data_IF_470651491109
#
_entry.id   IF_470651491109
#
_cell.length_a   1.000
_cell.length_b   1.000
_cell.length_c   1.000
_cell.angle_alpha   90.00
_cell.angle_beta   90.00
_cell.angle_gamma   90.00
#
_symmetry.space_group_name_H-M   'P 1'
#
loop_
_entity.id
_entity.type
_entity.pdbx_description
1 polymer ?
#
# COMPACT_ATOMS: atom_id res chain seq x y z
N UNK A 1 28.07 22.19 22.04
CA UNK A 1 27.58 21.16 20.82
C UNK A 1 28.56 21.19 19.80
N UNK A 2 28.44 20.10 19.23
CA UNK A 2 29.33 19.93 18.03
C UNK A 2 29.27 20.95 16.48
N UNK A 3 30.02 21.51 16.15
CA UNK A 3 30.03 22.21 14.98
C UNK A 3 29.77 21.28 14.03
N UNK A 4 28.89 21.29 13.05
CA UNK A 4 28.09 20.72 11.75
C UNK A 4 29.67 20.80 10.94
N UNK A 5 29.52 19.79 10.68
CA UNK A 5 30.10 19.68 9.64
C UNK A 5 30.32 19.21 8.17
N UNK A 6 29.12 19.12 7.73
CA UNK A 6 28.78 19.50 6.38
C UNK A 6 27.62 19.76 6.24
N UNK A 7 27.46 21.53 6.07
CA UNK A 7 25.86 21.97 5.68
C UNK A 7 25.68 21.62 4.01
N UNK A 8 24.92 20.74 3.93
CA UNK A 8 24.49 20.89 2.63
C UNK A 8 22.68 21.14 2.88
N UNK A 9 22.76 22.48 2.71
CA UNK A 9 21.55 23.17 3.00
C UNK A 9 20.73 22.66 1.78
N UNK A 10 19.85 21.50 1.72
CA UNK A 10 18.45 21.58 1.26
C UNK A 10 17.24 22.54 1.91
N UNK A 11 16.84 23.19 0.55
CA UNK A 11 16.30 23.96 1.25
C UNK A 11 14.69 23.66 0.60
N UNK A 12 14.10 23.49 1.63
CA UNK A 12 12.43 23.05 1.63
C UNK A 12 11.92 24.49 1.90
N UNK A 13 11.94 25.40 1.13
CA UNK A 13 10.54 26.33 1.03
C UNK A 13 9.42 26.22 1.29
N UNK A 14 8.43 26.27 2.77
CA UNK A 14 7.43 26.11 3.00
C UNK A 14 6.70 26.93 3.58
N UNK A 15 6.91 28.18 2.90
CA UNK A 15 6.67 29.25 3.07
C UNK A 15 5.74 29.24 1.56
N UNK A 16 4.03 29.15 1.69
CA UNK A 16 2.90 28.60 0.80
C UNK A 16 1.71 29.20 1.45
N UNK A 17 0.92 29.97 0.65
CA UNK A 17 -0.14 30.73 0.75
C UNK A 17 -1.15 29.90 1.18
N UNK A 18 -1.16 28.80 1.32
CA UNK A 18 -1.73 27.12 1.77
C UNK A 18 -1.02 25.96 2.40
N UNK A 19 -1.60 25.20 2.86
CA UNK A 19 -0.66 23.97 3.63
C UNK A 19 -0.47 22.97 2.27
N UNK A 20 0.76 23.34 2.43
CA UNK A 20 1.48 21.96 1.49
C UNK A 20 2.34 20.70 2.40
N UNK A 21 2.49 19.51 1.33
CA UNK A 21 2.67 18.50 1.79
C UNK A 21 4.68 18.51 0.42
N UNK A 22 5.67 18.76 1.44
CA UNK A 22 6.68 18.61 0.87
C UNK A 22 7.47 17.26 1.46
N UNK A 23 8.35 16.84 0.42
CA UNK A 23 9.61 16.02 0.65
C UNK A 23 10.58 16.26 0.27
N UNK A 24 12.11 16.22 0.84
CA UNK A 24 12.96 16.47 0.25
C UNK A 24 14.24 14.83 0.17
N UNK A 25 14.91 14.32 -0.78
CA UNK A 25 16.40 13.75 -0.81
C UNK A 25 17.11 14.38 -0.77
N UNK A 26 18.19 13.85 0.34
CA UNK A 26 19.22 15.31 0.60
C UNK A 26 20.70 14.03 -0.29
N UNK A 27 21.39 14.32 -0.58
CA UNK A 27 22.61 13.16 -0.97
C UNK A 27 22.71 12.66 0.35
N UNK A 28 24.25 11.37 0.05
CA UNK A 28 24.14 10.83 0.94
C UNK A 28 24.83 11.22 1.86
N UNK A 29 24.32 10.80 3.39
CA UNK A 29 24.72 11.61 4.48
C UNK A 29 26.22 10.74 4.94
N UNK A 30 27.52 11.25 5.06
CA UNK A 30 28.43 11.01 5.87
C UNK A 30 28.87 10.46 6.81
N UNK A 31 28.60 9.76 7.78
CA UNK A 31 29.31 9.26 9.38
C UNK A 31 30.06 9.85 9.85
N UNK A 32 31.19 10.65 9.19
CA UNK A 32 32.14 11.66 9.77
C UNK A 32 32.58 11.13 10.91
N UNK A 33 33.33 9.44 11.15
CA UNK A 33 33.77 9.00 12.01
C UNK A 33 32.82 8.55 13.41
N UNK A 34 31.74 8.97 13.27
CA UNK A 34 30.67 8.99 14.18
C UNK A 34 30.19 7.56 14.40
N UNK A 35 29.25 7.22 15.49
CA UNK A 35 28.72 5.59 15.46
C UNK A 35 27.61 5.50 15.19
N UNK A 36 26.53 7.03 14.72
CA UNK A 36 25.44 6.76 14.66
C UNK A 36 25.26 8.09 13.47
N UNK A 37 24.30 8.42 12.50
CA UNK A 37 23.85 9.57 11.47
C UNK A 37 23.20 10.32 12.27
N UNK A 38 23.36 11.60 12.67
CA UNK A 38 22.19 12.41 13.44
C UNK A 38 21.87 13.97 12.35
N UNK A 39 20.60 13.46 12.15
CA UNK A 39 20.29 14.81 11.09
C UNK A 39 19.12 15.88 12.38
N UNK A 40 20.11 16.94 12.07
CA UNK A 40 19.21 18.33 12.65
C UNK A 40 18.67 19.02 11.67
N UNK A 41 17.19 19.78 12.17
CA UNK A 41 16.26 20.43 10.74
C UNK A 41 16.46 21.61 11.65
N UNK A 42 16.31 22.87 11.17
CA UNK A 42 16.47 24.02 11.71
C UNK A 42 15.46 24.98 10.46
N UNK A 43 14.20 25.36 11.28
CA UNK A 43 13.59 26.39 10.76
C UNK A 43 14.24 27.86 10.55
N UNK A 44 13.60 28.46 9.53
CA UNK A 44 14.08 30.16 9.93
C UNK A 44 13.21 31.29 10.39
N UNK A 45 12.09 30.49 10.41
CA UNK A 45 10.77 31.56 10.98
C UNK A 45 9.84 30.74 11.94
N UNK A 46 9.98 31.61 12.79
CA UNK A 46 9.16 31.04 14.39
C UNK A 46 7.67 31.57 14.32
N UNK A 47 7.20 32.07 13.04
CA UNK A 47 5.51 32.43 12.74
C UNK A 47 5.16 31.09 11.98
N UNK A 48 5.62 30.25 11.33
CA UNK A 48 5.54 29.03 10.92
C UNK A 48 5.72 27.90 11.12
N UNK A 49 5.07 27.26 11.58
CA UNK A 49 4.83 25.72 11.85
C UNK A 49 5.29 25.30 11.40
N UNK A 50 6.05 24.41 11.16
CA UNK A 50 6.06 23.25 9.90
C UNK A 50 5.89 21.67 10.96
N UNK A 51 5.33 21.12 10.42
CA UNK A 51 5.25 19.44 11.27
C UNK A 51 5.88 18.95 10.30
N UNK A 52 6.81 17.55 11.20
CA UNK A 52 7.79 16.84 10.05
C UNK A 52 7.40 15.37 10.43
N UNK A 53 6.21 14.84 9.35
CA UNK A 53 5.31 13.65 8.56
C UNK A 53 6.45 12.73 9.13
N UNK A 54 7.53 12.45 8.45
CA UNK A 54 8.46 11.57 8.38
C UNK A 54 9.77 11.47 7.92
N UNK A 55 10.55 10.70 7.52
CA UNK A 55 11.87 10.90 7.12
C UNK A 55 12.32 8.86 7.07
N UNK A 56 13.13 8.77 5.92
CA UNK A 56 13.35 7.30 5.34
C UNK A 56 15.17 7.70 5.12
N UNK A 57 15.55 6.34 5.37
CA UNK A 57 17.07 6.64 5.46
C UNK A 57 17.28 5.42 4.55
N UNK A 58 17.85 5.52 3.44
CA UNK A 58 18.62 4.39 2.38
C UNK A 58 19.71 4.06 2.57
N UNK A 59 20.68 3.41 2.28
CA UNK A 59 21.68 2.99 1.63
C UNK A 59 22.30 3.03 0.66
N UNK A 60 23.23 3.83 0.20
CA UNK A 60 23.95 3.97 -0.75
C UNK A 60 24.95 2.89 -1.49
N UNK A 61 25.40 2.00 -0.49
CA UNK A 61 25.93 0.99 -0.76
C UNK A 61 24.90 0.20 -0.91
N UNK A 62 24.15 -0.53 -0.65
CA UNK A 62 22.90 -1.23 -0.36
C UNK A 62 21.90 -0.92 -1.15
N UNK A 63 21.40 -0.27 -2.34
CA UNK A 63 19.83 0.25 -2.54
C UNK A 63 19.43 -0.47 -3.13
N UNK A 64 19.84 -1.88 -2.94
CA UNK A 64 19.09 -3.42 -3.14
C UNK A 64 17.91 -3.46 -1.69
N UNK A 65 16.77 -3.56 -2.00
CA UNK A 65 15.55 -3.80 -0.85
C UNK A 65 14.17 -2.53 -1.18
N UNK A 66 13.55 -3.27 -0.59
CA UNK A 66 12.31 -2.66 -0.70
C UNK A 66 11.66 -2.47 0.88
N UNK A 67 11.14 -0.65 0.74
CA UNK A 67 10.65 -0.22 1.84
C UNK A 67 8.66 -0.69 1.92
N UNK A 68 8.04 -0.82 2.68
CA UNK A 68 7.01 -1.15 2.77
C UNK A 68 6.28 -0.45 3.59
N UNK A 69 5.15 0.98 3.24
CA UNK A 69 4.78 2.01 4.38
C UNK A 69 3.00 1.63 3.77
N UNK A 70 2.63 1.10 4.82
CA UNK A 70 1.26 0.25 5.04
C UNK A 70 0.46 1.66 4.88
N UNK A 71 -0.35 1.66 4.56
CA UNK A 71 -1.90 3.02 4.42
C UNK A 71 -2.90 2.48 4.51
N UNK A 72 -3.42 1.05 4.84
CA UNK A 72 -4.36 0.40 5.55
C UNK A 72 -5.16 1.15 6.16
N UNK A 73 -6.59 0.98 6.31
CA UNK A 73 -7.20 1.14 6.95
C UNK A 73 -8.77 0.37 7.42
N UNK A 74 -9.21 0.08 8.52
CA UNK A 74 -9.99 -1.25 8.75
C UNK A 74 -11.74 -0.55 8.49
N UNK A 75 -12.34 -1.52 7.65
CA UNK A 75 -13.26 -1.48 7.49
C UNK A 75 -13.56 -0.46 5.80
N UNK A 76 -12.67 -0.01 5.00
CA UNK A 76 -12.58 0.37 3.90
C UNK A 76 -13.06 -0.41 2.70
N UNK A 77 -14.03 0.16 1.90
CA UNK A 77 -14.04 -0.29 0.94
C UNK A 77 -13.15 0.46 -0.75
N UNK A 78 -13.14 -0.28 -1.68
CA UNK A 78 -12.67 0.96 -3.18
C UNK A 78 -13.16 2.32 -3.30
N UNK A 79 -14.63 1.63 -3.09
CA UNK A 79 -15.39 3.06 -3.09
C UNK A 79 -15.42 4.08 -2.21
N UNK A 80 -15.36 3.71 -0.72
CA UNK A 80 -15.21 4.39 0.38
C UNK A 80 -13.59 4.99 0.42
N UNK A 81 -12.85 4.73 -0.02
CA UNK A 81 -11.50 5.05 -0.49
C UNK A 81 -11.64 6.29 -1.20
N UNK A 82 -12.23 5.63 -2.41
CA UNK A 82 -12.68 6.57 -2.97
C UNK A 82 -12.95 8.43 -2.95
N UNK A 83 -14.31 8.11 -2.06
CA UNK A 83 -14.97 8.96 -1.35
C UNK A 83 -14.32 10.08 -0.16
N UNK A 84 -13.72 9.13 0.74
CA UNK A 84 -13.04 10.15 1.70
C UNK A 84 -11.80 10.28 1.42
N UNK A 85 -10.70 10.20 0.90
CA UNK A 85 -9.74 10.39 0.97
C UNK A 85 -9.20 11.18 -0.80
N UNK A 86 -10.14 12.01 -1.33
CA UNK A 86 -9.87 12.61 -2.45
C UNK A 86 -9.06 13.51 -2.65
N UNK A 87 -8.66 14.83 -1.51
CA UNK A 87 -7.61 15.30 -1.15
C UNK A 87 -6.17 14.71 -0.82
N UNK A 88 -6.19 13.31 -0.78
CA UNK A 88 -4.72 12.69 0.02
C UNK A 88 -3.25 13.15 -1.41
N UNK A 89 -3.61 14.05 -2.25
CA UNK A 89 -2.58 13.44 -3.27
C UNK A 89 -1.26 14.50 -3.30
N UNK A 90 -1.29 15.21 -2.28
CA UNK A 90 -0.32 15.97 -1.84
C UNK A 90 0.35 15.14 -0.79
N UNK A 91 0.03 14.59 0.20
CA UNK A 91 0.85 13.33 0.92
C UNK A 91 1.39 12.48 0.33
N UNK A 92 0.13 11.94 -0.59
CA UNK A 92 0.64 10.42 -1.64
C UNK A 92 1.71 10.84 -2.33
N UNK A 93 1.95 11.87 -3.01
CA UNK A 93 3.24 12.38 -3.66
C UNK A 93 4.40 12.78 -2.64
N UNK A 94 4.47 13.35 -1.82
CA UNK A 94 5.53 13.76 -0.67
C UNK A 94 6.41 12.52 -0.55
N UNK A 95 5.41 11.19 -0.10
CA UNK A 95 5.86 10.30 0.17
C UNK A 95 7.03 9.30 -0.64
N UNK A 96 6.50 9.53 -2.27
CA UNK A 96 7.66 9.06 -3.10
C UNK A 96 7.37 7.78 -3.89
N UNK A 97 6.18 6.77 -3.44
CA UNK A 97 6.30 5.58 -3.87
C UNK A 97 6.60 5.25 -5.20
N UNK A 98 7.19 4.40 -5.38
CA UNK A 98 7.51 3.64 -6.94
C UNK A 98 7.01 2.79 -7.41
N UNK A 99 6.25 1.73 -6.69
CA UNK A 99 5.24 1.40 -6.72
C UNK A 99 3.89 1.40 -5.52
N UNK A 100 2.58 0.69 -6.15
CA UNK A 100 1.78 0.35 -5.23
C UNK A 100 0.70 -0.80 -5.08
N UNK A 101 0.31 -1.22 -3.82
CA UNK A 101 -0.24 -2.47 -3.86
C UNK A 101 -1.14 -2.55 -3.16
N UNK A 102 -2.38 -3.28 -4.08
CA UNK A 102 -3.74 -2.85 -3.42
C UNK A 102 -4.60 -4.17 -2.95
N UNK A 103 -4.93 -4.13 -1.85
CA UNK A 103 -5.48 -5.51 -1.23
C UNK A 103 -7.10 -4.96 -0.80
N UNK A 104 -8.14 -5.51 -1.72
CA UNK A 104 -9.31 -4.55 -1.71
C UNK A 104 -10.28 -6.16 -1.34
N UNK A 105 -11.20 -5.87 -1.13
CA UNK A 105 -12.79 -7.13 -1.57
C UNK A 105 -13.17 -7.29 -0.21
N UNK A 106 -13.01 -7.51 0.90
CA UNK A 106 -13.81 -7.67 1.96
C UNK A 106 -15.27 -6.72 2.42
N UNK A 107 -15.02 -5.80 1.95
CA UNK A 107 -16.30 -4.92 2.97
C UNK A 107 -16.75 -4.10 1.00
N UNK A 108 -16.27 -3.97 -0.04
CA UNK A 108 -16.75 -4.25 -0.91
C UNK A 108 -17.83 -5.26 -1.37
N UNK A 109 -17.18 -6.57 -1.21
CA UNK A 109 -18.46 -7.64 -1.45
C UNK A 109 -19.69 -7.52 -0.07
N UNK A 110 -19.12 -6.70 1.40
CA UNK A 110 -20.07 -6.52 2.40
C UNK A 110 -21.02 -5.17 1.84
N UNK A 111 -20.67 -4.48 1.28
CA UNK A 111 -21.45 -3.10 0.77
C UNK A 111 -22.06 -3.67 -0.25
N UNK A 112 -22.57 -5.14 -1.06
CA UNK A 112 -23.38 -5.59 -2.13
C UNK A 112 -22.37 -5.46 -3.67
N UNK A 113 -21.26 -4.48 -3.54
CA UNK A 113 -20.71 -4.33 -4.76
C UNK A 113 -20.81 -5.40 -5.82
N UNK A 114 -20.95 -5.34 -6.70
CA UNK A 114 -20.76 -6.78 -8.12
C UNK A 114 -19.26 -6.42 -8.63
N UNK A 115 -18.81 -7.82 -8.97
CA UNK A 115 -17.11 -7.82 -9.80
C UNK A 115 -17.35 -6.61 -10.72
N UNK A 116 -18.04 -6.03 -11.36
CA UNK A 116 -18.11 -5.05 -12.51
C UNK A 116 -17.84 -3.63 -11.78
N UNK A 117 -18.80 -3.35 -10.51
CA UNK A 117 -18.97 -2.35 -9.98
C UNK A 117 -17.31 -2.36 -9.13
N UNK A 118 -16.43 -3.45 -8.66
CA UNK A 118 -15.43 -3.49 -8.01
C UNK A 118 -14.51 -2.99 -8.79
N UNK A 119 -14.61 -4.00 -10.38
CA UNK A 119 -13.28 -3.52 -11.00
C UNK A 119 -13.63 -1.99 -11.53
N UNK A 120 -14.49 -1.43 -12.10
CA UNK A 120 -14.56 0.48 -11.92
C UNK A 120 -14.23 1.00 -11.05
N UNK A 121 -14.21 0.27 -10.03
CA UNK A 121 -13.85 1.51 -8.77
C UNK A 121 -12.48 1.15 -8.64
N UNK A 122 -11.60 -0.04 -8.92
CA UNK A 122 -10.17 -0.36 -8.53
C UNK A 122 -9.59 0.27 -9.91
N UNK A 123 -9.91 0.44 -11.05
CA UNK A 123 -9.49 1.31 -12.40
C UNK A 123 -9.66 2.55 -12.19
N UNK A 124 -10.48 3.09 -11.14
CA UNK A 124 -10.75 4.87 -11.03
C UNK A 124 -9.61 4.91 -9.75
N UNK A 125 -9.51 3.80 -9.12
CA UNK A 125 -8.35 3.65 -7.76
C UNK A 125 -7.10 3.77 -8.31
N UNK A 126 -6.45 2.74 -8.98
CA UNK A 126 -5.52 3.06 -9.93
C UNK A 126 -5.00 4.42 -10.67
N UNK A 127 -6.29 5.12 -11.54
CA UNK A 127 -6.08 6.22 -12.27
C UNK A 127 -5.75 7.49 -11.53
N UNK A 128 -6.78 7.36 -10.11
CA UNK A 128 -5.96 8.43 -8.79
C UNK A 128 -4.99 8.00 -8.27
N UNK A 129 -4.41 7.16 -7.78
CA UNK A 129 -2.91 6.57 -7.61
C UNK A 129 -1.49 7.29 -8.30
N UNK A 130 -2.50 6.83 -10.03
CA UNK A 130 -1.15 7.49 -10.75
C UNK A 130 -1.51 9.33 -10.93
N UNK A 131 -2.53 9.73 -10.92
CA UNK A 131 -2.64 11.10 -10.55
C UNK A 131 -1.61 11.92 -10.01
N UNK A 132 -1.96 11.34 -8.44
CA UNK A 132 -1.12 11.69 -7.54
C UNK A 132 0.56 11.63 -7.58
N UNK A 133 0.68 10.51 -7.56
CA UNK A 133 2.27 10.12 -7.96
C UNK A 133 3.12 10.81 -9.26
N UNK A 134 1.78 11.61 -9.85
CA UNK A 134 2.26 12.50 -11.18
C UNK A 134 2.92 11.12 -11.88
N UNK A 135 2.45 9.83 -12.09
CA UNK A 135 3.59 9.03 -12.82
C UNK A 135 2.08 7.65 -13.33
N UNK A 136 2.06 8.08 -14.78
CA UNK A 136 0.87 7.73 -15.25
C UNK A 136 0.67 5.98 -15.70
N UNK A 137 2.29 5.48 -15.66
CA UNK A 137 2.47 4.20 -15.63
C UNK A 137 2.94 3.56 -13.92
N UNK A 138 2.80 4.16 -12.58
CA UNK A 138 3.26 3.17 -12.02
C UNK A 138 2.86 1.88 -11.88
N UNK A 139 3.66 1.17 -11.55
CA UNK A 139 3.73 0.03 -11.24
C UNK A 139 2.54 -0.02 -9.70
N UNK A 140 1.53 -1.16 -10.48
CA UNK A 140 0.28 -1.66 -9.15
C UNK A 140 0.53 -3.21 -9.30
N UNK A 141 0.48 -3.57 -7.80
CA UNK A 141 0.25 -5.04 -7.77
C UNK A 141 -1.49 -5.16 -7.30
N UNK A 142 -2.30 -5.89 -8.32
CA UNK A 142 -3.74 -5.93 -6.99
C UNK A 142 -3.50 -7.56 -6.72
N UNK A 143 -3.68 -7.22 -5.44
CA UNK A 143 -3.82 -8.69 -4.52
C UNK A 143 -5.47 -8.90 -4.44
N UNK A 144 -6.19 -10.10 -4.66
CA UNK A 144 -7.22 -10.85 -4.87
C UNK A 144 -7.79 -10.82 -3.11
N UNK A 145 -8.46 -10.65 -2.72
CA UNK A 145 -8.89 -10.90 -0.87
C UNK A 145 -9.41 -12.90 -1.30
N UNK A 146 -8.61 -13.34 0.03
CA UNK A 146 -9.26 -14.81 0.23
C UNK A 146 -10.68 -14.74 0.60
N UNK A 147 -10.70 -16.18 1.05
CA UNK A 147 -12.28 -16.54 1.10
C UNK A 147 -12.15 -15.73 2.89
N UNK A 148 -13.79 -15.51 2.79
CA UNK A 148 -14.56 -15.05 4.21
C UNK A 148 -15.68 -15.91 4.31
N UNK A 149 -16.14 -15.79 5.42
CA UNK A 149 -17.63 -16.17 5.60
C UNK A 149 -18.40 -15.42 5.89
N UNK A 150 -19.82 -15.56 6.30
CA UNK A 150 -20.64 -14.46 6.11
C UNK A 150 -21.33 -13.65 4.86
N UNK A 151 -21.26 -14.26 3.74
CA UNK A 151 -21.56 -13.72 2.95
C UNK A 151 -22.98 -14.23 2.22
N UNK A 152 -24.05 -13.85 1.92
CA UNK A 152 -25.23 -14.07 1.23
C UNK A 152 -24.71 -15.31 -0.04
N UNK A 153 -25.33 -16.03 -0.81
CA UNK A 153 -25.25 -16.67 -1.35
C UNK A 153 -24.80 -16.40 -2.75
N UNK A 154 -25.46 -14.94 -2.74
CA UNK A 154 -25.21 -13.86 -4.11
C UNK A 154 -24.06 -13.26 -4.22
N UNK A 155 -24.06 -12.85 -2.96
CA UNK A 155 -22.63 -12.43 -2.65
C UNK A 155 -21.63 -13.11 -2.85
N UNK A 156 -21.38 -14.31 -2.26
CA UNK A 156 -20.29 -15.29 -2.70
C UNK A 156 -20.46 -15.65 -3.79
N UNK A 157 -21.43 -15.63 -4.69
CA UNK A 157 -21.22 -15.75 -6.49
C UNK A 157 -20.27 -14.32 -6.75
N UNK A 158 -20.59 -13.31 -6.68
CA UNK A 158 -20.02 -12.05 -7.29
C UNK A 158 -18.35 -11.79 -7.17
N UNK A 159 -18.28 -12.64 -5.33
CA UNK A 159 -17.15 -12.51 -4.67
C UNK A 159 -16.01 -12.68 -4.87
N UNK A 160 -16.72 -14.60 -5.55
CA UNK A 160 -15.70 -15.31 -6.26
C UNK A 160 -15.31 -14.97 -7.76
N UNK A 161 -15.84 -14.12 -8.34
CA UNK A 161 -15.44 -13.69 -9.32
C UNK A 161 -14.43 -12.44 -9.50
N UNK A 162 -14.64 -11.52 -8.18
CA UNK A 162 -13.41 -10.87 -7.93
C UNK A 162 -11.88 -11.15 -8.56
N UNK A 163 -11.52 -12.13 -8.53
CA UNK A 163 -10.12 -12.29 -9.06
C UNK A 163 -10.08 -12.00 -10.21
N UNK A 164 -11.18 -12.60 -11.00
CA UNK A 164 -11.65 -12.55 -12.90
C UNK A 164 -11.32 -11.01 -12.77
N UNK A 165 -12.16 -10.34 -12.15
CA UNK A 165 -12.18 -8.56 -12.63
C UNK A 165 -10.39 -8.15 -12.09
N UNK A 166 -10.14 -8.72 -11.04
CA UNK A 166 -8.63 -8.03 -11.63
C UNK A 166 -7.95 -8.53 -12.47
N UNK A 167 -8.07 -9.76 -12.97
CA UNK A 167 -7.35 -10.27 -13.88
C UNK A 167 -7.60 -9.50 -15.22
N UNK A 168 -8.86 -8.71 -15.34
CA UNK A 168 -8.89 -8.13 -16.78
C UNK A 168 -8.35 -6.62 -16.68
N UNK A 169 -8.27 -6.59 -15.90
CA UNK A 169 -7.33 -4.95 -15.29
C UNK A 169 -5.83 -5.13 -15.58
N UNK A 170 -5.49 -6.27 -15.20
CA UNK A 170 -4.19 -6.70 -15.37
C UNK A 170 -3.68 -6.89 -17.12
N UNK A 171 -5.08 -7.72 -17.54
CA UNK A 171 -4.66 -7.79 -19.49
C UNK A 171 -5.10 -6.53 -19.85
N UNK A 172 -5.61 -5.27 -19.57
CA UNK A 172 -5.76 -4.25 -20.20
C UNK A 172 -4.44 -3.13 -19.97
N UNK A 173 -3.49 -3.17 -18.94
CA UNK A 173 -2.59 -2.55 -18.51
C UNK A 173 -1.67 -3.47 -18.09
N UNK A 174 -0.53 -2.57 -19.11
CA UNK A 174 0.81 -3.75 -18.88
C UNK A 174 1.66 -3.31 -17.46
N UNK A 175 1.13 -1.87 -16.79
CA UNK A 175 2.08 -1.57 -15.31
C UNK A 175 0.75 -1.96 -14.59
N UNK A 176 -0.06 -3.17 -14.72
CA UNK A 176 -0.78 -3.74 -13.51
C UNK A 176 -0.46 -5.47 -13.43
N UNK A 177 0.19 -5.49 -12.69
CA UNK A 177 -0.08 -7.28 -12.07
C UNK A 177 -0.95 -7.60 -11.21
N UNK A 178 -1.16 -9.09 -11.04
CA UNK A 178 -2.43 -9.55 -10.19
C UNK A 178 -2.04 -10.71 -9.45
N UNK A 179 -2.20 -10.69 -8.54
CA UNK A 179 -1.94 -12.23 -7.61
C UNK A 179 -3.49 -12.76 -6.68
N UNK A 180 -3.86 -13.67 -7.76
CA UNK A 180 -4.89 -14.28 -6.99
C UNK A 180 -4.30 -15.47 -5.76
N UNK A 181 -4.80 -14.03 -4.74
CA UNK A 181 -4.38 -14.63 -3.30
C UNK A 181 -5.53 -15.71 -2.78
N UNK A 182 -7.05 -15.69 -3.48
CA UNK A 182 -8.09 -16.84 -3.28
C UNK A 182 -7.50 -17.85 -3.90
N UNK A 183 -7.04 -17.76 -4.87
CA UNK A 183 -6.92 -19.58 -5.33
C UNK A 183 -5.38 -19.74 -4.59
N UNK A 184 -4.73 -19.12 -4.58
CA UNK A 184 -3.52 -19.51 -3.42
C UNK A 184 -3.59 -20.13 -1.93
N UNK A 185 -4.89 -19.35 -1.37
CA UNK A 185 -5.39 -19.74 -0.40
C UNK A 185 -6.47 -20.73 -0.20
N UNK A 186 -6.93 -20.87 -1.33
CA UNK A 186 -8.08 -22.24 -1.82
C UNK A 186 -6.88 -23.45 -1.66
N UNK A 187 -5.98 -23.23 -2.13
CA UNK A 187 -4.89 -24.32 -2.63
C UNK A 187 -4.82 -25.08 -0.74
N UNK A 188 -4.67 -24.21 -0.16
CA UNK A 188 -3.99 -24.36 1.64
C UNK A 188 -5.53 -24.72 2.14
N UNK A 189 -6.51 -24.64 1.67
CA UNK A 189 -8.03 -24.78 2.64
C UNK A 189 -8.49 -23.96 3.07
N UNK A 190 -8.35 -22.40 2.63
CA UNK A 190 -8.94 -21.08 3.26
C UNK A 190 -10.67 -21.49 2.19
N UNK A 191 -11.42 -22.66 2.86
CA UNK A 191 -12.66 -22.60 1.67
C UNK A 191 -13.36 -22.71 2.65
N UNK A 192 -15.02 -22.50 2.34
CA UNK A 192 -16.02 -22.82 2.85
C UNK A 192 -16.22 -24.65 3.36
N UNK A 193 -15.57 -25.87 2.92
CA UNK A 193 -15.99 -27.24 2.80
C UNK A 193 -14.40 -27.55 4.06
N UNK A 194 -13.77 -26.42 4.77
CA UNK A 194 -12.83 -26.52 5.30
C UNK A 194 -13.13 -25.81 6.68
N UNK A 195 -13.59 -26.09 7.54
CA UNK A 195 -14.14 -25.27 8.75
C UNK A 195 -13.19 -25.12 9.56
N UNK A 196 -12.87 -26.27 9.91
CA UNK A 196 -11.58 -26.60 10.91
C UNK A 196 -10.47 -25.58 10.61
N UNK A 197 -10.02 -25.43 9.46
CA UNK A 197 -8.98 -24.98 8.86
C UNK A 197 -8.99 -23.25 8.65
N UNK A 198 -10.63 -22.91 8.16
CA UNK A 198 -11.30 -21.59 8.84
C UNK A 198 -10.82 -20.84 10.22
N UNK A 199 -11.32 -21.79 11.26
CA UNK A 199 -11.27 -21.21 12.57
C UNK A 199 -9.61 -20.91 12.68
N UNK A 200 -8.89 -21.90 12.39
CA UNK A 200 -6.95 -21.39 12.58
C UNK A 200 -6.64 -19.80 12.00
N UNK A 201 -7.39 -19.61 10.97
CA UNK A 201 -6.69 -18.43 9.88
C UNK A 201 -7.80 -17.54 9.80
N UNK A 202 -8.42 -17.45 10.49
CA UNK A 202 -9.27 -16.49 10.46
C UNK A 202 -10.57 -15.98 12.04
N UNK A 203 -10.16 -14.90 12.69
CA UNK A 203 -10.82 -14.65 13.95
C UNK A 203 -11.74 -14.48 14.13
N UNK A 204 -12.87 -14.11 13.02
CA UNK A 204 -14.09 -13.35 13.35
C UNK A 204 -15.00 -14.05 12.02
N UNK A 205 -14.51 -14.81 10.92
CA UNK A 205 -15.26 -15.31 10.16
C UNK A 205 -14.67 -14.34 9.17
N UNK A 206 -13.88 -13.38 9.38
CA UNK A 206 -13.35 -12.16 8.34
C UNK A 206 -12.06 -12.15 8.43
N UNK A 207 -12.00 -11.51 9.37
CA UNK A 207 -10.48 -10.71 9.68
C UNK A 207 -9.30 -12.18 9.97
N UNK A 208 -8.25 -11.90 9.57
CA UNK A 208 -7.02 -12.98 9.74
C UNK A 208 -6.56 -13.07 11.13
N UNK A 209 -6.14 -14.45 11.58
CA UNK A 209 -5.43 -14.28 12.69
C UNK A 209 -4.32 -14.00 12.65
N UNK A 210 -2.86 -14.22 13.62
CA UNK A 210 -2.01 -13.67 13.08
C UNK A 210 -0.74 -14.75 12.10
N UNK A 211 -1.29 -15.66 12.11
CA UNK A 211 -0.94 -17.02 11.73
C UNK A 211 -1.55 -17.10 10.11
N UNK A 212 -2.86 -16.86 9.73
CA UNK A 212 -3.45 -16.06 9.13
C UNK A 212 -2.67 -14.98 7.95
N UNK A 213 -2.84 -14.13 7.83
CA UNK A 213 -2.12 -13.17 8.08
C UNK A 213 -0.13 -13.36 7.51
N UNK A 214 0.67 -14.07 8.01
CA UNK A 214 1.86 -14.50 7.95
C UNK A 214 1.69 -15.58 6.66
N UNK A 215 0.91 -16.55 6.79
CA UNK A 215 0.63 -17.35 5.64
C UNK A 215 0.38 -16.97 4.01
N UNK A 216 -0.71 -15.88 4.52
CA UNK A 216 -1.31 -14.98 3.36
C UNK A 216 -0.13 -14.12 2.66
N UNK A 217 0.66 -13.45 3.15
CA UNK A 217 1.34 -12.00 3.13
C UNK A 217 3.24 -13.45 2.56
N UNK A 218 3.37 -15.03 2.73
CA UNK A 218 4.20 -15.77 2.98
C UNK A 218 4.33 -15.97 1.08
N UNK A 219 2.85 -16.67 1.06
CA UNK A 219 2.60 -16.60 -0.40
C UNK A 219 2.73 -15.83 -1.55
N UNK A 220 2.01 -14.84 -1.19
CA UNK A 220 2.07 -13.55 -2.15
C UNK A 220 3.19 -13.15 -2.14
N UNK A 221 3.86 -12.71 -1.40
CA UNK A 221 5.42 -12.61 -1.61
C UNK A 221 6.19 -13.65 -2.64
N UNK A 222 5.88 -15.23 -1.70
CA UNK A 222 6.77 -16.26 -2.98
C UNK A 222 6.60 -15.86 -4.97
N UNK A 223 5.01 -15.79 -4.74
CA UNK A 223 4.14 -15.59 -6.26
C UNK A 223 5.02 -14.58 -6.58
N UNK A 224 5.15 -12.92 -5.89
CA UNK A 224 5.92 -11.73 -6.47
C UNK A 224 7.31 -11.76 -6.38
N UNK A 225 8.11 -12.27 -5.56
CA UNK A 225 9.29 -11.80 -5.86
C UNK A 225 9.96 -13.34 -6.40
N UNK A 226 9.80 -14.12 -6.70
CA UNK A 226 9.90 -15.82 -6.73
C UNK A 226 9.84 -16.94 -5.48
N UNK A 227 11.04 -17.97 -5.79
CA UNK A 227 11.40 -18.75 -4.10
C UNK A 227 12.28 -17.94 -3.68
N UNK A 228 12.34 -17.92 -2.55
CA UNK A 228 13.71 -17.76 -1.59
C UNK A 228 14.84 -17.91 -2.10
N UNK A 229 15.93 -17.59 -1.96
CA UNK A 229 17.56 -17.98 -2.08
C UNK A 229 17.62 -18.83 -1.45
#
# INVERSE_FOLDING_TARGET
FATPSLQDTAAVSLTESAFKVKSVMTAPLPLNGKRFLQLELLGNMNSALTDIIGARFMSDQCPQGLVIQDLSAGGLSTKEFLDTYGEAGDLFRAMGFDAAVLHFGANDIGEGSTAESFRANTERLIARIRSWSGKPDLPIILMSDPYRKGLTPAQETEYARYPGALRAIAASDPAVLVINSRRLMHDQGWKADQPTRLSEVLLDDVHYTPRGAIELAAEEMRVLLGPAP
#
